data_IF_823545365352
#
_entry.id   IF_823545365352
#
_cell.length_a   1.000
_cell.length_b   1.000
_cell.length_c   1.000
_cell.angle_alpha   90.00
_cell.angle_beta   90.00
_cell.angle_gamma   90.00
#
_symmetry.space_group_name_H-M   'P 1'
#
loop_
_entity.id
_entity.type
_entity.pdbx_description
1 polymer ?
#
# COMPACT_ATOMS: atom_id res chain seq x y z
N UNK A 1 -11.51 3.49 -19.21
CA UNK A 1 -11.49 3.45 -16.85
C UNK A 1 -9.92 3.54 -16.86
N UNK A 2 -9.55 4.67 -16.20
CA UNK A 2 -8.43 5.26 -15.80
C UNK A 2 -8.15 4.47 -14.41
N UNK A 3 -6.65 4.09 -14.26
CA UNK A 3 -6.36 4.19 -12.74
C UNK A 3 -4.91 4.69 -12.67
N UNK A 4 -4.70 5.20 -11.47
CA UNK A 4 -3.37 5.56 -10.56
C UNK A 4 -3.09 4.97 -9.62
N UNK A 5 -1.91 4.72 -9.94
CA UNK A 5 -0.77 4.18 -8.67
C UNK A 5 0.21 5.11 -8.23
N UNK A 6 -0.35 5.44 -7.05
CA UNK A 6 0.54 6.82 -6.44
C UNK A 6 1.67 6.25 -5.48
N UNK A 7 2.09 5.19 -5.25
CA UNK A 7 3.09 4.84 -4.33
C UNK A 7 3.90 3.29 -4.92
N UNK A 8 3.67 3.27 -6.13
CA UNK A 8 4.71 2.13 -6.83
C UNK A 8 5.90 1.62 -5.99
N UNK A 9 6.76 2.40 -5.52
CA UNK A 9 8.09 1.98 -4.71
C UNK A 9 7.90 0.54 -3.83
N UNK A 10 6.55 0.52 -3.01
CA UNK A 10 6.47 -0.69 -2.28
C UNK A 10 6.68 -2.05 -3.33
N UNK A 11 6.15 -2.01 -4.54
CA UNK A 11 6.10 -2.89 -5.63
C UNK A 11 7.46 -3.01 -7.08
N UNK A 12 8.23 -1.98 -6.61
CA UNK A 12 9.32 -2.27 -8.27
C UNK A 12 10.46 -2.80 -7.71
N UNK A 13 10.44 -3.71 -6.39
CA UNK A 13 11.85 -3.96 -6.28
C UNK A 13 12.00 -5.23 -7.62
N UNK A 14 11.55 -5.41 -8.71
CA UNK A 14 12.08 -6.20 -9.88
C UNK A 14 11.42 -7.41 -10.05
N UNK A 15 10.49 -8.30 -8.64
CA UNK A 15 9.77 -9.51 -8.42
C UNK A 15 8.12 -10.14 -9.08
N UNK A 16 7.67 -8.31 -9.16
CA UNK A 16 6.73 -8.46 -9.01
C UNK A 16 6.07 -8.37 -10.86
N UNK A 17 5.47 -8.59 -10.93
CA UNK A 17 4.55 -9.07 -12.43
C UNK A 17 3.35 -8.57 -12.52
N UNK A 18 3.44 -6.87 -13.45
CA UNK A 18 2.51 -5.93 -12.95
C UNK A 18 1.50 -6.43 -14.41
N UNK A 19 1.83 -7.27 -15.27
CA UNK A 19 1.39 -7.47 -16.26
C UNK A 19 -0.58 -7.67 -16.07
N UNK A 20 -0.52 -8.62 -15.48
CA UNK A 20 -2.24 -8.70 -14.94
C UNK A 20 -3.10 -7.21 -14.86
N UNK A 21 -2.22 -6.29 -14.08
CA UNK A 21 -2.83 -5.38 -13.63
C UNK A 21 -3.09 -4.41 -15.21
N UNK A 22 -1.84 -4.25 -15.55
CA UNK A 22 -1.76 -3.22 -16.79
C UNK A 22 -3.06 -4.35 -17.95
N UNK A 23 -2.86 -5.29 -18.13
CA UNK A 23 -4.09 -5.94 -19.10
C UNK A 23 -5.65 -5.62 -18.85
N UNK A 24 -6.02 -5.53 -17.22
CA UNK A 24 -6.83 -5.25 -16.77
C UNK A 24 -7.72 -3.68 -17.00
N UNK A 25 -6.43 -3.05 -17.05
CA UNK A 25 -6.59 -1.12 -17.05
C UNK A 25 -5.42 -0.93 -17.53
N UNK A 26 -5.33 -0.65 -18.90
CA UNK A 26 -4.20 -0.43 -20.09
C UNK A 26 -3.82 0.86 -19.48
N UNK A 27 -4.78 1.97 -19.32
CA UNK A 27 -4.26 3.13 -18.71
C UNK A 27 -4.24 3.54 -17.81
N UNK A 28 -3.20 3.03 -16.89
CA UNK A 28 -2.47 3.15 -16.21
C UNK A 28 -1.24 4.00 -15.94
N UNK A 29 -1.13 5.38 -14.95
CA UNK A 29 -0.09 6.05 -14.36
C UNK A 29 0.11 5.60 -13.56
N UNK A 30 1.78 5.55 -13.16
CA UNK A 30 2.38 4.87 -11.77
C UNK A 30 3.26 6.28 -11.81
N UNK A 31 2.77 6.53 -10.05
CA UNK A 31 4.29 7.71 -9.47
C UNK A 31 5.06 6.48 -8.26
N UNK A 32 6.48 6.93 -8.42
CA UNK A 32 7.08 5.97 -7.55
C UNK A 32 7.06 6.26 -5.90
N UNK A 33 6.43 7.94 -5.44
CA UNK A 33 6.31 8.51 -4.15
C UNK A 33 5.30 9.22 -4.60
N UNK A 34 4.09 9.47 -3.85
CA UNK A 34 3.19 10.97 -3.90
C UNK A 34 3.14 11.62 -2.45
N UNK A 35 3.77 13.09 -2.38
CA UNK A 35 3.22 14.01 -1.51
C UNK A 35 1.78 14.25 -0.94
N UNK A 36 1.12 14.48 -0.40
CA UNK A 36 -0.17 15.16 0.36
C UNK A 36 -0.52 16.07 -0.57
N UNK A 37 0.02 16.92 -1.22
CA UNK A 37 -0.68 17.77 -1.83
C UNK A 37 -0.80 17.91 -3.49
N UNK A 38 -0.26 16.79 -3.91
CA UNK A 38 -0.02 16.09 -5.07
C UNK A 38 -1.11 14.99 -5.09
N UNK A 39 -1.52 14.53 -4.24
CA UNK A 39 -2.45 13.29 -4.34
C UNK A 39 -4.03 13.45 -4.99
N UNK A 40 -4.21 14.64 -4.60
CA UNK A 40 -6.12 14.56 -6.02
C UNK A 40 -5.06 15.34 -6.95
N UNK A 41 -4.46 16.32 -7.80
CA UNK A 41 -3.76 16.44 -8.56
C UNK A 41 -3.33 14.83 -9.84
N UNK A 42 -2.97 14.34 -9.05
CA UNK A 42 -2.23 12.86 -9.80
C UNK A 42 -3.84 12.21 -10.15
N UNK A 43 -4.20 11.76 -9.20
CA UNK A 43 -5.49 11.13 -9.36
C UNK A 43 -6.52 11.64 -10.74
N UNK A 44 -6.24 13.48 -10.55
CA UNK A 44 -7.23 13.82 -11.80
C UNK A 44 -8.66 12.91 -12.19
N UNK A 45 -8.63 12.55 -13.03
CA UNK A 45 -9.69 12.26 -14.09
C UNK A 45 -9.83 10.37 -13.49
N UNK A 46 -9.38 10.00 -13.10
CA UNK A 46 -8.95 8.98 -12.76
C UNK A 46 -10.00 7.97 -11.82
N UNK A 47 -10.89 6.89 -12.08
CA UNK A 47 -11.82 6.23 -11.41
C UNK A 47 -11.61 4.97 -10.49
N UNK A 48 -10.13 4.43 -10.66
CA UNK A 48 -9.39 3.68 -10.20
C UNK A 48 -8.23 4.19 -9.25
N UNK A 49 -8.08 4.20 -8.11
CA UNK A 49 -6.50 4.29 -7.41
C UNK A 49 -6.03 3.66 -6.69
N UNK A 50 -4.88 3.19 -6.84
CA UNK A 50 -3.63 2.24 -5.79
C UNK A 50 -2.77 2.98 -4.41
N UNK A 51 -3.04 2.57 -3.87
CA UNK A 51 -2.27 3.46 -2.79
C UNK A 51 -1.65 2.36 -1.63
N UNK A 52 -0.26 2.81 -0.70
CA UNK A 52 0.09 2.50 0.66
C UNK A 52 -0.34 2.86 1.42
N UNK A 53 0.53 4.48 1.74
CA UNK A 53 0.44 5.45 2.84
C UNK A 53 0.08 6.49 2.65
N UNK A 54 -0.38 6.52 0.94
CA UNK A 54 -1.52 7.97 0.50
C UNK A 54 -2.39 7.78 1.66
N UNK A 55 -2.83 9.21 2.31
CA UNK A 55 -4.04 9.48 2.72
C UNK A 55 -5.31 9.49 2.03
N UNK A 56 -6.36 9.28 1.73
CA UNK A 56 -7.49 9.73 1.16
C UNK A 56 -8.52 10.46 2.46
N UNK A 57 -8.75 11.46 2.20
CA UNK A 57 -9.49 12.00 3.76
C UNK A 57 -10.61 12.79 2.41
N UNK A 58 -11.65 13.27 3.28
CA UNK A 58 -12.63 14.03 2.53
C UNK A 58 -12.21 15.58 1.55
N UNK A 59 -11.11 16.28 1.33
CA UNK A 59 -10.14 17.09 1.23
C UNK A 59 -10.19 16.30 -0.32
N UNK A 60 -9.62 15.28 -0.02
CA UNK A 60 -8.83 14.60 -1.53
C UNK A 60 -9.93 13.95 -2.34
N UNK A 61 -11.04 13.82 -1.36
CA UNK A 61 -12.55 13.21 -2.72
C UNK A 61 -13.04 13.99 -2.80
N UNK A 62 -13.48 15.22 -2.46
CA UNK A 62 -13.94 16.32 -3.06
C UNK A 62 -13.45 16.79 -4.10
N UNK A 63 -12.28 16.22 -4.45
CA UNK A 63 -11.59 16.91 -5.86
C UNK A 63 -11.21 16.01 -6.83
N UNK A 64 -11.78 14.58 -6.36
CA UNK A 64 -11.47 14.09 -7.62
C UNK A 64 -13.03 13.29 -7.39
N UNK A 65 -14.28 14.13 -8.35
CA UNK A 65 -15.22 13.61 -8.31
C UNK A 65 -15.65 12.03 -9.26
N UNK A 66 -14.54 11.83 -9.77
CA UNK A 66 -14.76 10.13 -10.90
C UNK A 66 -14.23 9.14 -9.71
N UNK A 67 -13.78 9.27 -9.27
CA UNK A 67 -13.16 8.14 -8.37
C UNK A 67 -14.16 7.56 -7.90
N UNK A 68 -14.18 5.94 -8.49
CA UNK A 68 -14.82 5.28 -7.87
C UNK A 68 -14.57 3.89 -7.01
N UNK A 69 -13.23 3.64 -6.66
CA UNK A 69 -12.74 2.65 -5.86
C UNK A 69 -11.26 3.34 -5.68
N UNK A 70 -11.01 2.71 -4.34
CA UNK A 70 -9.58 2.70 -3.90
C UNK A 70 -9.22 1.64 -3.09
N UNK A 71 -7.48 1.04 -3.71
CA UNK A 71 -7.23 0.33 -3.64
C UNK A 71 -6.09 0.07 -2.48
N UNK A 72 -5.96 -0.08 -1.23
CA UNK A 72 -4.81 -0.05 -0.39
C UNK A 72 -4.29 -1.42 -0.59
N UNK A 73 -2.96 -1.44 -0.73
CA UNK A 73 -2.34 -2.60 -1.03
C UNK A 73 -1.07 -2.74 0.55
N UNK A 74 -1.83 -2.97 1.43
CA UNK A 74 -1.86 -3.21 2.59
C UNK A 74 -3.05 -4.10 3.57
N UNK A 75 -2.74 -4.19 5.12
CA UNK A 75 -3.61 -4.80 5.58
C UNK A 75 -4.22 -3.47 6.46
N UNK A 76 -4.22 -2.68 6.88
CA UNK A 76 -4.63 -1.60 7.54
C UNK A 76 -5.22 -0.56 6.35
N UNK A 77 -6.13 0.29 7.07
CA UNK A 77 -6.92 1.51 6.01
C UNK A 77 -7.06 1.98 7.22
N UNK A 78 -6.34 2.61 8.53
CA UNK A 78 -6.47 3.79 8.92
C UNK A 78 -5.66 5.23 8.15
N UNK A 79 -4.98 5.00 7.15
CA UNK A 79 -5.34 6.22 6.53
C UNK A 79 -5.98 6.73 5.44
N UNK A 80 -7.19 5.93 5.18
CA UNK A 80 -8.08 6.26 4.55
C UNK A 80 -9.80 6.74 5.18
N UNK A 81 -10.16 7.68 5.26
CA UNK A 81 -11.60 7.71 5.62
C UNK A 81 -12.44 7.08 5.08
N UNK A 82 -13.12 5.84 5.58
CA UNK A 82 -13.82 5.37 4.78
C UNK A 82 -15.09 5.57 4.82
N UNK A 83 -15.87 6.55 6.11
CA UNK A 83 -17.31 7.44 5.97
C UNK A 83 -17.25 8.51 4.90
N UNK A 84 -15.72 9.12 4.49
CA UNK A 84 -15.93 9.95 3.62
C UNK A 84 -16.25 8.92 2.18
N UNK A 85 -15.41 7.69 1.95
CA UNK A 85 -15.39 7.23 0.81
C UNK A 85 -16.80 6.67 0.79
N UNK A 86 -17.57 6.31 1.93
CA UNK A 86 -18.86 6.07 1.67
C UNK A 86 -20.09 6.73 1.22
N UNK A 87 -19.80 7.90 1.68
CA UNK A 87 -20.77 9.74 1.12
C UNK A 87 -20.35 9.79 -0.24
N UNK A 88 -18.70 9.71 -0.43
CA UNK A 88 -18.65 9.85 -2.31
C UNK A 88 -19.13 8.90 -2.87
N UNK A 89 -19.41 7.65 -2.63
CA UNK A 89 -19.58 6.50 -3.06
C UNK A 89 -18.64 5.80 -3.52
N UNK A 90 -17.29 5.69 -3.06
CA UNK A 90 -15.98 5.36 -3.43
C UNK A 90 -15.91 3.97 -2.80
N UNK A 91 -15.78 3.20 -2.98
CA UNK A 91 -15.68 1.36 -2.87
C UNK A 91 -14.09 1.50 -2.23
N UNK A 92 -13.53 0.93 -1.10
CA UNK A 92 -12.52 0.27 -0.51
C UNK A 92 -12.33 -1.33 -0.53
N UNK A 93 -10.91 -1.57 -0.99
CA UNK A 93 -10.58 -2.67 -0.83
C UNK A 93 -9.05 -2.55 -0.20
N UNK A 94 -8.14 -3.88 0.76
CA UNK A 94 -7.32 -3.94 0.96
C UNK A 94 -7.30 -5.52 0.58
N UNK A 95 -5.96 -5.80 1.65
CA UNK A 95 -5.22 -7.25 1.29
C UNK A 95 -5.08 -7.72 3.06
N UNK A 96 -6.55 -8.10 3.52
CA UNK A 96 -6.36 -8.69 4.79
C UNK A 96 -5.54 -10.11 4.56
N UNK A 97 -4.67 -9.94 5.73
CA UNK A 97 -3.70 -11.57 6.53
C UNK A 97 -2.41 -11.99 6.00
N UNK A 98 -2.25 -10.94 4.53
CA UNK A 98 -0.68 -11.60 3.69
C UNK A 98 -0.12 -11.62 4.83
N UNK A 99 0.04 -10.99 5.49
CA UNK A 99 1.71 -10.58 6.20
C UNK A 99 1.74 -11.65 7.66
N UNK A 100 0.46 -11.86 7.86
CA UNK A 100 0.31 -12.38 9.56
C UNK A 100 1.40 -13.63 9.35
N UNK A 101 1.52 -14.79 9.36
CA UNK A 101 2.38 -15.78 9.14
C UNK A 101 3.97 -15.01 9.35
N UNK A 102 4.40 -14.37 8.09
CA UNK A 102 5.75 -13.36 8.41
C UNK A 102 5.72 -12.54 9.55
N UNK A 103 5.16 -11.94 9.55
CA UNK A 103 5.29 -11.09 11.08
C UNK A 103 5.52 -11.77 12.47
N UNK A 104 4.39 -12.79 12.52
CA UNK A 104 4.26 -13.91 13.73
C UNK A 104 5.77 -13.93 13.78
N UNK A 105 6.52 -14.64 12.66
CA UNK A 105 7.39 -15.75 12.62
C UNK A 105 8.55 -14.65 12.98
N UNK A 106 8.97 -13.26 12.16
CA UNK A 106 9.60 -12.66 12.82
C UNK A 106 9.56 -11.80 14.22
N UNK A 107 8.45 -12.00 15.17
CA UNK A 107 8.28 -11.66 16.46
C UNK A 107 9.31 -12.75 17.22
N UNK A 108 8.53 -14.11 17.19
CA UNK A 108 9.45 -15.14 17.44
C UNK A 108 10.78 -15.08 17.21
N UNK A 109 11.27 -15.28 16.25
CA UNK A 109 12.90 -14.99 15.90
C UNK A 109 13.31 -14.04 16.45
N UNK A 110 12.79 -12.99 16.72
CA UNK A 110 13.77 -11.63 17.24
C UNK A 110 13.57 -12.33 18.78
N UNK A 111 12.50 -12.50 19.32
CA UNK A 111 12.21 -13.31 21.02
C UNK A 111 13.66 -13.75 21.28
N UNK A 112 13.47 -15.47 19.93
CA UNK A 112 14.46 -16.42 20.57
C UNK A 112 15.87 -15.60 20.22
N UNK A 113 16.37 -14.75 19.32
CA UNK A 113 17.83 -14.26 19.37
C UNK A 113 18.26 -13.90 20.47
N UNK A 114 17.17 -13.06 21.08
CA UNK A 114 17.57 -12.24 22.32
C UNK A 114 17.35 -12.95 23.92
N UNK A 115 16.58 -13.96 23.65
CA UNK A 115 16.71 -14.94 24.57
C UNK A 115 17.63 -15.97 25.09
N UNK A 116 18.16 -16.42 23.65
CA UNK A 116 19.48 -17.41 23.24
C UNK A 116 20.67 -16.50 22.90
N UNK A 117 20.70 -15.23 22.99
CA UNK A 117 22.35 -14.75 22.97
C UNK A 117 23.21 -15.42 21.33
N UNK A 118 22.17 -15.36 20.36
CA UNK A 118 22.51 -15.85 19.44
C UNK A 118 24.10 -15.56 18.85
N UNK A 119 23.55 -14.47 19.48
CA UNK A 119 25.45 -13.42 18.48
C UNK A 119 26.32 -13.47 19.28
N UNK A 120 26.24 -13.07 20.85
CA UNK A 120 27.14 -13.35 21.76
C UNK A 120 27.96 -14.97 20.83
N UNK A 121 26.83 -16.23 20.70
CA UNK A 121 28.02 -17.82 20.57
C UNK A 121 28.44 -16.87 19.33
N UNK A 122 27.71 -16.62 17.90
CA UNK A 122 28.45 -16.45 16.75
C UNK A 122 29.65 -15.35 17.17
N UNK A 123 29.92 -14.66 17.71
CA UNK A 123 30.93 -13.68 18.18
C UNK A 123 32.16 -14.60 18.48
N UNK A 124 31.76 -15.12 19.59
CA UNK A 124 32.60 -16.43 20.26
C UNK A 124 33.21 -17.51 20.04
N UNK A 125 32.58 -18.32 18.87
CA UNK A 125 32.74 -19.33 18.00
C UNK A 125 33.86 -18.42 16.95
N UNK A 126 33.46 -17.43 16.41
CA UNK A 126 34.58 -16.33 15.46
C UNK A 126 35.85 -15.90 15.49
N UNK A 127 35.88 -15.81 17.53
CA UNK A 127 37.14 -15.07 17.68
C UNK A 127 38.08 -16.16 17.74
#
# INVERSE_FOLDING_TARGET
>A
MKAVILESYVMEEGDLDWSGVKALVPDTTSYVRTDYADIAPRIGDAELVLINKCRIDEAVLAQCPNLKWVGIIATGTDNIDLEACRRHGVAVANVPGYSTYSVAQMTFSLLLAICQCAQRYDRAVKA
#
